data_IF_671917598878
#
_entry.id   IF_671917598878
#
_cell.length_a   1.000
_cell.length_b   1.000
_cell.length_c   1.000
_cell.angle_alpha   90.00
_cell.angle_beta   90.00
_cell.angle_gamma   90.00
#
_symmetry.space_group_name_H-M   'P 1'
#
loop_
_entity.id
_entity.type
_entity.pdbx_description
1 polymer ?
#
# COMPACT_ATOMS: atom_id res chain seq x y z
N UNK A 1 26.04 -11.50 7.02
CA UNK A 1 24.54 -11.17 6.91
C UNK A 1 24.41 -11.47 5.78
N UNK A 2 23.10 -12.62 5.88
CA UNK A 2 22.60 -12.74 4.45
C UNK A 2 22.10 -11.96 3.43
N UNK A 3 21.90 -11.87 2.07
CA UNK A 3 21.67 -11.06 1.67
C UNK A 3 19.98 -11.29 0.88
N UNK A 4 19.33 -10.59 1.09
CA UNK A 4 17.23 -10.85 0.97
C UNK A 4 17.46 -9.69 -0.54
N UNK A 5 16.49 -11.01 -1.77
CA UNK A 5 16.31 -10.75 -2.70
C UNK A 5 14.87 -10.87 -2.75
N UNK A 6 14.72 -9.87 -4.12
CA UNK A 6 13.17 -10.24 -4.19
C UNK A 6 12.90 -10.67 -5.80
N UNK A 7 12.23 -12.02 -5.73
CA UNK A 7 12.21 -12.78 -7.01
C UNK A 7 10.53 -12.38 -7.86
N UNK A 8 9.72 -11.65 -7.61
CA UNK A 8 9.03 -11.55 -7.91
C UNK A 8 8.27 -10.13 -6.91
N UNK A 9 7.41 -9.44 -7.42
CA UNK A 9 6.36 -8.48 -7.13
C UNK A 9 5.25 -8.59 -8.02
N UNK A 10 4.31 -8.06 -7.25
CA UNK A 10 2.55 -7.95 -8.50
C UNK A 10 1.28 -7.31 -7.62
N UNK A 11 1.00 -7.04 -7.61
CA UNK A 11 -0.63 -6.47 -6.93
C UNK A 11 -2.24 -6.52 -8.08
N UNK A 12 -2.93 -6.46 -7.08
CA UNK A 12 -4.14 -6.43 -8.11
C UNK A 12 -3.90 -5.06 -8.84
N UNK A 13 -5.58 -4.73 -9.46
CA UNK A 13 -5.79 -3.45 -9.53
C UNK A 13 -5.83 -2.55 -8.48
N UNK A 14 -6.35 -1.52 -8.41
CA UNK A 14 -6.67 -0.69 -7.05
C UNK A 14 -8.05 -0.39 -7.72
N UNK A 15 -9.23 -1.04 -7.14
CA UNK A 15 -10.80 -0.25 -7.13
C UNK A 15 -10.80 0.56 -6.52
N UNK A 16 -11.84 1.05 -6.61
CA UNK A 16 -12.62 2.46 -6.13
C UNK A 16 -13.90 1.47 -5.04
N UNK A 17 -13.70 2.71 -3.78
CA UNK A 17 -14.92 2.39 -2.92
C UNK A 17 -16.16 2.70 -3.77
N UNK A 18 -16.46 0.58 -3.84
CA UNK A 18 -17.86 0.33 -3.75
C UNK A 18 -17.80 0.18 -5.67
N UNK A 19 -16.28 0.21 -5.74
CA UNK A 19 -16.50 -0.34 -7.65
C UNK A 19 -15.94 -1.65 -7.64
N UNK A 20 -15.41 -2.07 -9.11
CA UNK A 20 -15.33 -3.53 -9.40
C UNK A 20 -15.03 -4.01 -8.39
N UNK A 21 -13.79 -4.27 -7.33
CA UNK A 21 -13.18 -5.19 -6.25
C UNK A 21 -14.37 -5.32 -4.89
N UNK A 22 -15.62 -4.31 -5.59
CA UNK A 22 -15.77 -4.07 -3.91
C UNK A 22 -16.75 -5.41 -3.36
N UNK A 23 -16.87 -6.34 -3.92
CA UNK A 23 -17.26 -8.01 -3.66
C UNK A 23 -16.47 -8.76 -3.33
N UNK A 24 -15.20 -8.63 -3.70
CA UNK A 24 -14.14 -9.44 -2.48
C UNK A 24 -13.58 -9.44 -1.83
N UNK A 25 -13.74 -10.27 -0.42
CA UNK A 25 -12.62 -9.53 0.53
C UNK A 25 -11.92 -9.54 0.21
N UNK A 26 -10.89 -8.74 1.22
CA UNK A 26 -9.34 -8.64 1.09
C UNK A 26 -8.63 -10.34 1.58
N UNK A 27 -9.11 -11.50 1.95
CA UNK A 27 -8.00 -12.60 1.95
C UNK A 27 -8.27 -12.84 0.73
N UNK A 28 -9.51 -12.66 -0.35
CA UNK A 28 -9.76 -13.32 -1.48
C UNK A 28 -8.46 -12.07 -3.09
N UNK A 29 -8.68 -11.03 -2.68
CA UNK A 29 -7.60 -10.11 -3.42
C UNK A 29 -6.21 -10.46 -2.86
N UNK A 30 -6.13 -10.78 -1.54
CA UNK A 30 -4.31 -11.35 -1.35
C UNK A 30 -4.09 -12.64 -1.78
N UNK A 31 -5.17 -13.95 -2.00
CA UNK A 31 -5.01 -14.86 -2.40
C UNK A 31 -4.68 -14.24 -3.90
N UNK A 32 -5.04 -13.67 -4.77
CA UNK A 32 -5.06 -13.25 -6.17
C UNK A 32 -3.59 -12.53 -5.97
N UNK A 33 -3.14 -11.82 -5.62
CA UNK A 33 -1.75 -11.20 -5.47
C UNK A 33 -0.70 -12.16 -5.19
N UNK A 34 -0.95 -13.33 -4.10
CA UNK A 34 -0.12 -14.20 -3.66
C UNK A 34 -0.33 -15.19 -4.71
N UNK A 35 -1.07 -15.61 -5.44
CA UNK A 35 -0.74 -16.55 -6.31
C UNK A 35 -0.10 -15.79 -7.57
N UNK A 36 -0.62 -14.76 -8.05
CA UNK A 36 -0.01 -14.15 -8.67
C UNK A 36 1.69 -13.70 -8.78
N UNK A 37 2.37 -13.95 -7.73
CA UNK A 37 3.70 -13.40 -7.44
C UNK A 37 4.43 -14.94 -7.43
N UNK A 38 3.91 -15.76 -6.91
CA UNK A 38 3.94 -17.49 -7.04
C UNK A 38 4.35 -17.77 -8.98
N UNK A 39 3.32 -17.36 -9.41
CA UNK A 39 3.35 -17.72 -10.88
C UNK A 39 4.42 -16.69 -11.88
N UNK A 40 4.70 -15.59 -11.50
CA UNK A 40 5.52 -14.43 -11.82
C UNK A 40 7.15 -15.13 -11.80
N UNK A 41 7.39 -15.85 -10.34
CA UNK A 41 8.63 -16.27 -9.58
C UNK A 41 8.68 -17.63 -10.80
N UNK A 42 7.53 -18.15 -10.68
CA UNK A 42 7.86 -19.42 -11.41
C UNK A 42 8.62 -20.63 -10.40
N UNK A 43 8.20 -20.79 -9.34
CA UNK A 43 8.14 -21.35 -8.56
C UNK A 43 7.12 -22.11 -7.85
N UNK A 44 7.37 -23.90 -7.05
CA UNK A 44 5.73 -24.36 -6.79
C UNK A 44 5.84 -23.51 -5.12
N UNK A 45 4.17 -23.49 -5.00
CA UNK A 45 3.94 -22.89 -3.54
C UNK A 45 4.66 -23.93 -2.39
N UNK A 46 5.69 -25.14 -2.93
CA UNK A 46 5.86 -25.89 -1.73
C UNK A 46 6.63 -25.68 -1.19
N UNK A 47 7.62 -24.38 -1.73
CA UNK A 47 8.75 -23.93 -1.44
C UNK A 47 8.91 -23.16 -0.46
N UNK A 48 7.84 -22.35 -0.32
CA UNK A 48 7.28 -21.38 0.23
C UNK A 48 6.93 -21.76 2.18
N UNK A 49 8.20 -21.12 3.02
CA UNK A 49 8.02 -21.86 4.34
C UNK A 49 7.53 -20.56 5.29
N UNK A 50 6.82 -19.25 4.96
CA UNK A 50 6.30 -18.41 5.91
C UNK A 50 6.00 -17.29 5.11
N UNK A 51 4.02 -16.67 5.75
CA UNK A 51 3.90 -15.95 5.23
C UNK A 51 3.60 -14.51 5.89
N UNK A 52 3.73 -13.37 5.36
CA UNK A 52 3.58 -12.27 6.23
C UNK A 52 2.44 -11.27 5.48
N UNK A 53 1.65 -10.50 5.58
CA UNK A 53 -0.14 -10.15 4.94
C UNK A 53 -0.29 -8.78 5.98
N UNK A 54 -0.20 -7.58 5.25
CA UNK A 54 -0.68 -6.81 5.66
C UNK A 54 -2.31 -6.67 5.88
N UNK A 55 -2.85 -6.23 6.38
CA UNK A 55 -4.30 -5.94 6.71
C UNK A 55 -4.74 -5.28 7.72
N UNK A 56 -5.60 -4.34 7.66
CA UNK A 56 -5.71 -2.93 9.21
C UNK A 56 -7.29 -3.52 9.34
N UNK A 57 -8.25 -3.23 8.32
CA UNK A 57 -9.86 -3.18 8.65
C UNK A 57 -10.01 -4.90 8.61
N UNK A 58 -9.88 -5.47 9.99
CA UNK A 58 -10.03 -7.25 9.66
C UNK A 58 -11.19 -7.62 10.42
N UNK A 59 -12.12 -6.30 10.66
CA UNK A 59 -13.72 -7.26 11.61
C UNK A 59 -14.55 -8.33 10.18
N UNK A 60 -14.96 -8.89 10.60
CA UNK A 60 -15.81 -9.71 9.57
C UNK A 60 -15.58 -10.79 8.68
N UNK A 61 -13.79 -10.53 8.63
CA UNK A 61 -13.11 -11.54 7.41
C UNK A 61 -12.61 -12.80 8.30
N UNK A 62 -13.12 -13.18 9.62
CA UNK A 62 -12.85 -14.65 10.17
C UNK A 62 -11.25 -14.46 10.48
N UNK A 63 -11.07 -15.64 10.63
CA UNK A 63 -9.56 -15.75 11.11
C UNK A 63 -8.85 -15.89 10.64
N UNK A 64 -7.22 -14.84 11.22
CA UNK A 64 -6.37 -14.92 10.71
C UNK A 64 -6.34 -14.55 8.85
N UNK A 65 -6.49 -13.15 8.54
CA UNK A 65 -7.15 -13.31 7.10
C UNK A 65 -5.32 -13.45 6.22
N UNK A 66 -4.03 -13.00 6.74
CA UNK A 66 -3.07 -13.51 5.90
C UNK A 66 -3.18 -15.12 6.04
N UNK A 67 -3.55 -15.81 6.36
CA UNK A 67 -3.17 -17.75 6.43
C UNK A 67 -4.82 -18.13 5.46
N UNK A 68 -5.83 -16.99 5.81
CA UNK A 68 -7.05 -17.30 4.64
C UNK A 68 -6.26 -16.55 3.11
N UNK A 69 -5.58 -15.79 2.63
CA UNK A 69 -5.32 -15.26 1.55
C UNK A 69 -4.35 -16.75 0.92
N UNK A 70 -3.42 -16.71 2.09
CA UNK A 70 -2.21 -18.20 1.70
C UNK A 70 -3.23 -19.40 1.35
N UNK A 71 -3.56 -19.86 2.46
CA UNK A 71 -4.60 -20.97 1.56
C UNK A 71 -5.27 -20.97 0.55
N UNK A 72 -6.30 -19.62 0.12
CA UNK A 72 -6.40 -19.77 -0.83
C UNK A 72 -5.78 -19.45 -2.03
N UNK A 73 -4.37 -18.93 -2.15
CA UNK A 73 -3.68 -19.39 -3.10
C UNK A 73 -3.28 -20.25 -3.13
N UNK A 74 -3.19 -21.17 -2.50
CA UNK A 74 -2.97 -22.83 -2.45
C UNK A 74 -1.16 -23.17 -1.81
N UNK A 75 -0.97 -22.28 -1.01
CA UNK A 75 0.09 -22.49 0.13
C UNK A 75 -0.44 -23.58 1.07
N UNK A 76 0.65 -24.74 1.19
CA UNK A 76 0.54 -25.93 2.15
C UNK A 76 -0.24 -25.19 3.57
N UNK A 77 -0.80 -26.05 3.88
CA UNK A 77 -1.11 -25.42 5.78
C UNK A 77 0.10 -25.56 6.61
N UNK A 78 0.63 -26.35 6.47
CA UNK A 78 1.90 -26.33 7.11
C UNK A 78 2.78 -25.40 7.04
N UNK A 79 2.52 -24.42 6.21
CA UNK A 79 3.18 -23.24 6.48
C UNK A 79 2.70 -21.99 7.75
N UNK A 80 3.22 -21.05 8.24
CA UNK A 80 3.21 -20.46 9.15
C UNK A 80 2.93 -18.76 8.58
N UNK A 81 1.39 -18.06 9.19
CA UNK A 81 1.24 -16.96 8.40
C UNK A 81 1.01 -16.10 9.61
N UNK A 82 1.38 -14.86 9.01
CA UNK A 82 1.17 -13.49 10.54
C UNK A 82 0.68 -12.33 9.28
N UNK A 83 -0.88 -11.63 9.98
CA UNK A 83 -1.39 -10.76 9.75
C UNK A 83 -0.57 -9.58 10.67
N UNK A 84 -0.29 -9.06 9.86
CA UNK A 84 0.50 -7.17 10.13
C UNK A 84 -0.02 -6.14 9.72
N UNK A 85 -0.52 -5.66 11.14
CA UNK A 85 -1.57 -4.36 11.72
C UNK A 85 -0.37 -3.41 11.90
N UNK A 86 0.19 -2.43 10.90
CA UNK A 86 0.74 -1.12 11.15
C UNK A 86 0.34 0.37 10.17
N UNK A 87 -1.18 -0.01 10.64
CA UNK A 87 -1.79 1.17 9.88
C UNK A 87 -1.34 1.04 8.31
N UNK A 88 -1.40 2.52 7.57
CA UNK A 88 -0.76 2.37 5.89
C UNK A 88 0.81 1.77 5.18
N UNK A 89 1.11 1.84 6.71
CA UNK A 89 2.62 0.78 7.08
C UNK A 89 2.29 -0.65 6.61
N UNK A 90 1.09 -1.20 7.08
CA UNK A 90 1.38 -2.75 7.46
C UNK A 90 2.20 -3.73 6.21
N UNK A 91 1.97 -3.18 4.61
CA UNK A 91 2.80 -4.04 3.64
C UNK A 91 4.19 -4.06 3.76
N UNK A 92 4.84 -2.83 3.89
CA UNK A 92 5.94 -2.18 3.96
C UNK A 92 6.37 -3.45 5.51
N UNK A 93 5.28 -2.94 6.38
CA UNK A 93 6.41 -4.06 7.95
C UNK A 93 6.19 -5.62 7.45
N UNK A 94 5.30 -6.16 6.84
CA UNK A 94 5.18 -7.34 6.35
C UNK A 94 6.72 -7.46 5.98
N UNK A 95 7.27 -7.06 4.77
CA UNK A 95 8.53 -7.23 4.00
C UNK A 95 9.58 -6.89 5.13
N UNK A 96 9.48 -6.19 6.09
CA UNK A 96 10.57 -5.76 6.71
C UNK A 96 10.39 -7.13 7.32
N UNK A 97 9.36 -7.87 8.12
CA UNK A 97 9.50 -8.94 9.06
C UNK A 97 10.12 -9.77 7.85
N UNK A 98 9.37 -10.37 6.69
CA UNK A 98 10.62 -11.29 6.27
C UNK A 98 11.76 -11.24 5.31
N UNK A 99 12.19 -9.92 5.51
CA UNK A 99 13.36 -9.76 5.39
C UNK A 99 14.39 -10.15 6.99
N UNK A 100 13.45 -10.20 8.09
CA UNK A 100 14.30 -10.42 9.62
C UNK A 100 14.88 -12.03 9.53
N UNK A 101 12.96 -12.69 9.05
CA UNK A 101 13.10 -14.14 9.00
C UNK A 101 14.22 -14.79 8.32
N UNK A 102 14.35 -14.35 6.69
CA UNK A 102 15.58 -14.75 5.96
C UNK A 102 16.88 -14.18 6.56
N UNK A 103 17.17 -13.06 6.99
CA UNK A 103 18.36 -12.93 7.72
C UNK A 103 18.76 -13.42 8.95
N UNK A 104 17.72 -14.10 9.59
CA UNK A 104 18.37 -14.88 11.14
C UNK A 104 18.18 -16.35 10.88
N UNK A 105 17.92 -16.52 9.18
CA UNK A 105 17.74 -18.17 8.68
C UNK A 105 16.71 -18.88 9.11
N UNK A 106 15.70 -18.18 9.58
CA UNK A 106 14.12 -18.42 10.26
C UNK A 106 13.24 -19.46 9.09
N UNK A 107 13.82 -18.60 7.65
CA UNK A 107 13.20 -19.09 6.37
C UNK A 107 13.97 -18.48 5.35
N UNK A 108 14.09 -19.10 4.49
CA UNK A 108 14.45 -19.26 3.29
C UNK A 108 13.71 -18.44 1.51
N UNK A 109 12.40 -18.84 1.75
CA UNK A 109 11.94 -18.73 1.11
C UNK A 109 10.26 -17.98 1.84
N UNK A 110 10.02 -16.67 1.67
CA UNK A 110 9.02 -15.52 2.29
C UNK A 110 8.35 -14.69 1.06
N UNK A 111 6.52 -15.22 1.83
CA UNK A 111 5.81 -14.30 0.65
C UNK A 111 5.14 -13.17 2.15
N UNK A 112 5.79 -11.79 1.65
CA UNK A 112 5.56 -10.47 2.25
C UNK A 112 4.55 -9.73 0.86
N UNK A 113 3.32 -8.96 1.94
CA UNK A 113 2.36 -8.48 0.96
C UNK A 113 1.24 -7.63 1.38
N UNK A 114 0.27 -7.40 1.39
CA UNK A 114 -0.50 -6.61 2.07
C UNK A 114 -1.82 -6.74 1.15
N UNK A 115 -3.43 -6.65 1.75
CA UNK A 115 -4.28 -6.86 1.51
C UNK A 115 -5.18 -5.50 2.00
N UNK A 116 -5.95 -5.31 1.31
CA UNK A 116 -7.74 -4.10 2.14
C UNK A 116 -8.58 -4.15 0.86
N UNK A 117 -9.76 -4.63 1.99
CA UNK A 117 -10.83 -4.11 0.88
C UNK A 117 -11.66 -3.06 1.71
N UNK A 118 -12.10 -1.81 1.81
CA UNK A 118 -12.54 -0.54 2.77
C UNK A 118 -13.67 -0.95 2.02
N UNK A 119 -14.14 -1.22 0.92
CA UNK A 119 -15.48 -0.96 0.36
C UNK A 119 -16.50 -2.10 1.55
N UNK A 120 -16.05 -3.40 2.09
CA UNK A 120 -16.60 -4.31 2.89
C UNK A 120 -16.83 -3.96 4.48
N UNK A 121 -16.03 -3.04 4.66
CA UNK A 121 -15.81 -2.94 6.48
C UNK A 121 -17.26 -2.23 6.59
N UNK A 122 -17.66 -3.20 8.20
CA UNK A 122 -18.97 -3.35 8.46
C UNK A 122 -18.86 -1.98 9.64
N UNK A 123 -20.48 -1.83 9.61
CA UNK A 123 -20.41 -0.70 10.73
C UNK A 123 -20.81 -1.61 12.38
N UNK A 124 -20.22 -1.33 13.24
CA UNK A 124 -19.96 -1.80 14.48
C UNK A 124 -21.53 -1.63 15.42
N UNK A 125 -22.01 -2.52 16.07
CA UNK A 125 -22.93 -1.88 17.08
C UNK A 125 -22.74 -3.02 18.01
N UNK A 126 -22.30 -2.46 19.23
CA UNK A 126 -22.00 -3.05 21.14
C UNK A 126 -23.23 -3.95 21.78
N UNK A 127 -23.81 -4.78 20.79
CA UNK A 127 -24.75 -5.83 21.25
C UNK A 127 -24.57 -6.24 22.66
N UNK A 128 -23.54 -6.53 22.75
CA UNK A 128 -22.98 -7.48 24.43
C UNK A 128 -23.52 -6.49 25.49
N UNK A 129 -23.50 -4.97 25.14
CA UNK A 129 -23.55 -4.15 26.14
C UNK A 129 -24.71 -2.97 25.32
N UNK A 130 -25.70 -3.80 25.05
CA UNK A 130 -27.38 -3.11 24.51
C UNK A 130 -27.54 -2.19 25.10
N UNK A 131 -27.76 -0.88 24.98
CA UNK A 131 -29.00 -0.36 25.64
C UNK A 131 -30.34 -0.71 25.81
N UNK A 132 -31.10 -0.80 27.09
CA UNK A 132 -31.95 -1.36 27.54
C UNK A 132 -33.56 -0.47 27.39
N UNK A 133 -33.07 0.98 26.93
CA UNK A 133 -34.56 1.40 26.23
C UNK A 133 -34.10 2.36 25.35
N UNK A 134 -34.58 2.98 24.04
CA UNK A 134 -33.72 4.38 23.59
C UNK A 134 -33.33 3.52 21.73
N UNK A 135 -32.52 4.58 21.19
CA UNK A 135 -32.26 4.14 20.45
C UNK A 135 -30.81 3.89 20.45
N UNK A 136 -29.87 3.24 19.42
CA UNK A 136 -28.75 2.46 19.12
C UNK A 136 -27.93 3.13 18.23
N UNK A 137 -26.77 3.51 18.18
CA UNK A 137 -26.08 4.20 17.09
C UNK A 137 -25.16 3.35 16.70
N UNK A 138 -24.77 2.81 15.51
CA UNK A 138 -23.67 2.09 14.71
C UNK A 138 -22.41 2.97 14.36
N UNK A 139 -21.02 2.39 14.89
CA UNK A 139 -20.08 2.82 14.32
C UNK A 139 -19.42 2.60 13.56
N UNK A 140 -18.94 3.40 12.08
CA UNK A 140 -18.54 3.20 10.81
C UNK A 140 -16.99 2.50 11.22
N UNK A 141 -16.98 1.51 10.76
CA UNK A 141 -15.41 0.76 11.42
C UNK A 141 -14.97 0.92 10.28
N UNK A 142 -14.69 1.42 9.19
CA UNK A 142 -13.60 2.23 8.17
C UNK A 142 -13.18 3.46 9.10
N UNK A 143 -13.81 4.56 9.42
CA UNK A 143 -13.52 5.40 10.06
C UNK A 143 -13.07 5.29 11.41
N UNK A 144 -13.49 4.44 12.31
CA UNK A 144 -13.58 4.07 13.12
C UNK A 144 -11.52 3.66 13.47
N UNK A 145 -11.24 2.66 13.17
CA UNK A 145 -10.24 1.55 13.05
C UNK A 145 -9.08 2.02 12.31
N UNK A 146 -9.67 2.66 11.13
CA UNK A 146 -8.89 2.84 9.66
C UNK A 146 -8.12 4.27 9.54
N UNK A 147 -9.00 5.50 10.25
CA UNK A 147 -9.25 6.37 9.74
C UNK A 147 -9.51 7.95 10.83
N UNK A 148 -9.30 7.20 11.83
CA UNK A 148 -9.75 8.01 13.40
C UNK A 148 -8.06 7.64 14.23
N UNK A 149 -7.33 8.81 14.60
CA UNK A 149 -6.47 8.90 15.38
C UNK A 149 -7.23 8.29 16.46
N UNK A 150 -6.30 7.28 17.28
CA UNK A 150 -6.99 6.68 18.24
C UNK A 150 -6.78 7.77 19.60
N UNK A 151 -5.87 8.56 20.00
CA UNK A 151 -5.74 9.14 20.93
C UNK A 151 -6.43 10.60 20.91
N UNK A 152 -6.46 11.55 20.00
CA UNK A 152 -7.13 12.44 19.77
C UNK A 152 -8.59 12.81 19.21
N UNK A 153 -9.35 11.47 18.94
CA UNK A 153 -10.17 11.03 18.34
C UNK A 153 -10.31 12.52 17.31
N UNK A 154 -9.26 12.53 16.51
CA UNK A 154 -9.80 13.74 15.04
C UNK A 154 -9.38 12.75 13.50
N UNK A 155 -10.28 12.90 12.71
CA UNK A 155 -10.06 12.32 11.31
C UNK A 155 -8.06 12.37 11.13
N UNK A 156 -7.54 11.18 10.46
CA UNK A 156 -6.49 11.44 9.91
C UNK A 156 -6.27 12.94 8.86
N UNK A 157 -7.41 13.63 7.83
CA UNK A 157 -7.39 14.47 7.80
C UNK A 157 -7.30 15.80 8.28
N UNK A 158 -7.66 15.90 9.44
CA UNK A 158 -7.25 17.20 10.26
C UNK A 158 -5.72 16.78 10.47
N UNK A 159 -4.75 16.04 10.56
CA UNK A 159 -3.31 16.08 10.94
C UNK A 159 -2.84 16.31 9.45
N UNK A 160 -3.38 16.21 8.28
CA UNK A 160 -2.87 16.41 7.44
C UNK A 160 -3.20 17.98 6.72
N UNK A 161 -4.46 18.88 6.93
CA UNK A 161 -4.24 19.89 7.45
C UNK A 161 -3.73 21.37 8.51
N UNK A 162 -3.56 20.44 9.55
CA UNK A 162 -2.05 20.60 10.42
C UNK A 162 -1.05 20.91 9.68
N UNK A 163 -0.53 19.67 9.24
CA UNK A 163 0.64 19.52 8.21
C UNK A 163 0.99 20.51 7.16
N UNK A 164 -0.15 21.10 6.63
CA UNK A 164 -0.24 22.08 5.52
C UNK A 164 0.35 23.59 6.20
N UNK A 165 -0.38 23.80 7.74
CA UNK A 165 -0.16 24.48 8.64
C UNK A 165 1.59 25.10 8.77
N UNK A 166 1.55 23.93 9.16
CA UNK A 166 3.02 23.62 10.26
C UNK A 166 3.94 23.51 8.80
N UNK A 167 4.20 23.67 8.13
CA UNK A 167 5.00 23.49 6.48
C UNK A 167 4.73 24.50 5.73
N UNK A 168 3.75 25.39 5.76
CA UNK A 168 3.43 26.44 4.73
C UNK A 168 3.13 25.84 3.18
N UNK A 169 2.38 24.42 3.16
CA UNK A 169 1.95 24.50 2.11
C UNK A 169 0.60 24.26 1.81
N UNK A 170 0.56 25.41 0.76
CA UNK A 170 -0.78 26.13 0.39
C UNK A 170 -1.84 24.86 -0.32
N UNK A 171 -2.92 25.44 -0.44
CA UNK A 171 -4.22 24.51 -0.93
C UNK A 171 -3.44 24.66 -2.65
N UNK A 172 -3.01 25.75 -3.33
CA UNK A 172 -2.70 25.02 -4.65
C UNK A 172 -1.53 24.55 -5.02
N UNK A 173 -0.39 24.01 -3.84
CA UNK A 173 0.43 23.35 -4.14
C UNK A 173 0.04 22.18 -3.92
N UNK A 174 -0.74 21.72 -2.71
CA UNK A 174 -2.15 20.35 -2.94
C UNK A 174 -2.31 20.17 -4.01
N UNK A 175 -3.10 21.19 -4.52
CA UNK A 175 -3.68 20.61 -6.16
C UNK A 175 -3.22 20.52 -7.08
N UNK A 176 -1.84 21.05 -7.23
CA UNK A 176 -0.95 21.14 -8.62
C UNK A 176 -0.25 19.68 -8.59
N UNK A 177 -0.13 19.05 -7.22
CA UNK A 177 1.12 18.16 -6.87
C UNK A 177 -0.03 16.88 -6.89
N UNK A 178 -1.69 16.93 -6.76
CA UNK A 178 -2.66 16.25 -6.69
C UNK A 178 -2.22 15.71 -8.62
N UNK A 179 -2.68 16.56 -9.47
CA UNK A 179 -2.82 17.21 -10.34
C UNK A 179 -1.89 16.34 -11.50
N UNK A 180 -0.74 16.78 -10.98
CA UNK A 180 0.43 16.03 -11.62
C UNK A 180 0.64 14.68 -11.10
N UNK A 181 0.12 14.10 -9.75
CA UNK A 181 -0.01 12.61 -9.58
C UNK A 181 -1.21 11.81 -10.43
N UNK A 182 -2.39 12.36 -10.75
CA UNK A 182 -3.22 11.85 -11.59
C UNK A 182 -2.76 11.93 -13.30
N UNK A 183 -1.46 12.75 -14.02
CA UNK A 183 -1.37 12.96 -15.00
C UNK A 183 -0.19 11.63 -14.89
N UNK A 184 0.57 11.45 -14.13
CA UNK A 184 1.76 10.35 -14.28
C UNK A 184 1.15 9.05 -14.36
N UNK A 185 0.04 8.93 -13.48
CA UNK A 185 -0.43 7.74 -13.30
C UNK A 185 -1.09 7.66 -14.56
N UNK A 186 -2.26 8.37 -15.54
CA UNK A 186 -2.48 7.83 -16.57
C UNK A 186 -1.86 7.73 -17.72
N UNK A 187 -0.39 8.71 -18.08
CA UNK A 187 0.45 8.40 -18.57
C UNK A 187 1.31 7.10 -18.32
N UNK A 188 1.58 6.87 -17.43
CA UNK A 188 1.94 5.35 -16.68
C UNK A 188 1.18 4.05 -17.35
N UNK A 189 -0.04 4.22 -17.50
CA UNK A 189 -1.43 3.40 -17.95
C UNK A 189 -0.92 3.41 -19.41
N UNK A 190 -1.06 4.36 -20.02
CA UNK A 190 -0.63 4.69 -21.50
C UNK A 190 0.34 4.04 -22.08
N UNK A 191 1.53 4.12 -21.47
CA UNK A 191 2.97 3.48 -21.68
C UNK A 191 3.08 2.05 -21.31
N UNK A 192 2.10 1.34 -20.56
CA UNK A 192 2.21 0.16 -20.42
C UNK A 192 3.12 0.16 -19.26
N UNK A 193 3.60 0.73 -18.42
CA UNK A 193 4.48 0.72 -17.16
C UNK A 193 3.80 -0.38 -15.90
N UNK A 194 2.90 -0.22 -15.91
CA UNK A 194 2.25 -1.33 -14.89
C UNK A 194 1.95 -2.73 -15.61
N UNK A 195 1.83 -3.13 -16.77
CA UNK A 195 1.83 -4.14 -17.39
C UNK A 195 2.45 -5.39 -16.78
N UNK A 196 3.56 -4.64 -16.05
CA UNK A 196 4.09 -6.39 -15.47
C UNK A 196 4.16 -6.50 -14.04
N UNK A 197 3.22 -5.71 -13.61
CA UNK A 197 2.92 -5.79 -12.31
C UNK A 197 1.74 -6.09 -11.72
N UNK A 198 0.53 -5.63 -12.64
CA UNK A 198 -0.96 -5.70 -12.57
C UNK A 198 -1.17 -7.38 -13.08
N UNK A 199 -1.40 -7.64 -12.23
CA UNK A 199 -2.65 -9.11 -12.05
C UNK A 199 -3.84 -9.18 -12.30
N UNK A 200 -4.80 -9.53 -13.58
CA UNK A 200 -6.17 -9.64 -13.58
C UNK A 200 -6.66 -9.96 -12.33
N UNK A 201 -7.72 -9.51 -12.06
CA UNK A 201 -8.67 -10.32 -10.69
C UNK A 201 -10.31 -10.63 -11.60
N UNK A 202 -10.89 -11.60 -11.75
CA UNK A 202 -11.94 -12.55 -12.00
C UNK A 202 -12.97 -11.85 -10.75
N UNK A 203 -13.77 -11.41 -11.12
CA UNK A 203 -15.05 -10.76 -10.26
C UNK A 203 -16.08 -11.79 -10.38
N UNK A 204 -16.26 -12.77 -9.91
CA UNK A 204 -17.76 -13.57 -9.80
C UNK A 204 -18.99 -12.72 -9.95
N UNK A 205 -19.86 -13.13 -11.07
CA UNK A 205 -21.07 -11.58 -10.75
C UNK A 205 -22.43 -12.92 -10.51
N UNK A 206 -23.52 -12.35 -9.52
CA UNK A 206 -24.83 -12.95 -9.30
C UNK A 206 -25.43 -14.09 -10.33
N UNK A 207 -25.06 -13.24 -11.73
CA UNK A 207 -25.74 -14.09 -13.07
C UNK A 207 -24.47 -13.81 -14.31
N UNK A 208 -24.63 -15.17 -14.79
CA UNK A 208 -23.45 -14.70 -16.13
C UNK A 208 -22.08 -15.26 -15.96
N UNK A 209 -20.95 -14.78 -16.67
CA UNK A 209 -19.85 -14.99 -16.69
C UNK A 209 -18.90 -13.67 -15.57
N UNK A 210 -17.93 -14.49 -14.78
CA UNK A 210 -16.90 -13.29 -14.07
C UNK A 210 -16.15 -12.24 -15.20
N UNK A 211 -16.46 -10.90 -14.27
CA UNK A 211 -15.58 -10.51 -15.04
C UNK A 211 -14.48 -9.30 -14.55
N UNK A 212 -13.64 -9.63 -16.00
CA UNK A 212 -11.99 -9.62 -15.13
C UNK A 212 -11.61 -7.86 -15.15
N UNK A 213 -11.50 -7.65 -14.07
CA UNK A 213 -10.74 -5.68 -13.94
C UNK A 213 -9.11 -6.36 -13.75
N UNK A 214 -8.71 -4.92 -15.03
CA UNK A 214 -7.40 -5.25 -14.89
C UNK A 214 -6.51 -3.91 -15.14
N UNK A 215 -7.29 -2.95 -14.59
CA UNK A 215 -6.82 -1.61 -14.52
C UNK A 215 -7.31 -0.99 -13.30
N UNK A 216 -6.06 0.37 -12.74
CA UNK A 216 -6.66 0.81 -11.81
C UNK A 216 -8.02 1.92 -11.60
N UNK A 217 -9.02 1.96 -11.07
CA UNK A 217 -9.76 2.65 -11.69
C UNK A 217 -9.68 4.47 -11.03
N UNK A 218 -8.92 4.60 -9.76
CA UNK A 218 -9.39 6.09 -9.31
C UNK A 218 -8.63 6.93 -10.52
N UNK A 219 -7.49 6.96 -10.95
CA UNK A 219 -6.88 7.79 -11.94
C UNK A 219 -7.42 8.17 -12.85
N UNK A 220 -8.60 7.55 -13.56
CA UNK A 220 -9.86 7.77 -14.88
C UNK A 220 -10.90 8.27 -14.02
N UNK A 221 -11.39 8.39 -13.03
CA UNK A 221 -12.42 9.12 -12.34
C UNK A 221 -12.11 10.83 -11.71
N UNK A 222 -10.93 10.93 -11.90
CA UNK A 222 -10.93 12.51 -11.76
C UNK A 222 -11.64 13.64 -12.39
N UNK A 223 -12.40 14.53 -12.64
CA UNK A 223 -12.52 15.72 -12.87
C UNK A 223 -11.65 16.67 -12.91
N UNK A 224 -10.49 16.83 -13.41
CA UNK A 224 -9.83 18.22 -13.42
C UNK A 224 -10.00 19.56 -13.12
N UNK A 225 -10.58 19.94 -14.43
CA UNK A 225 -11.41 20.96 -14.35
C UNK A 225 -12.46 21.29 -12.98
N UNK A 226 -12.55 20.71 -12.25
CA UNK A 226 -13.87 20.60 -10.19
C UNK A 226 -12.18 20.69 -9.92
N UNK A 227 -11.33 19.97 -9.66
CA UNK A 227 -10.24 19.90 -8.90
C UNK A 227 -10.25 21.31 -7.74
N UNK A 228 -9.60 22.64 -8.44
CA UNK A 228 -9.82 23.57 -7.63
C UNK A 228 -10.61 24.40 -7.06
N UNK A 229 -11.79 23.70 -7.56
CA UNK A 229 -13.25 24.53 -6.54
C UNK A 229 -13.72 23.37 -5.97
N UNK A 230 -13.40 22.37 -5.58
CA UNK A 230 -13.98 21.33 -4.40
C UNK A 230 -13.72 21.94 -2.94
N UNK A 231 -14.22 21.88 -1.83
CA UNK A 231 -14.63 22.28 -0.54
C UNK A 231 -13.48 21.46 0.34
N UNK A 232 -12.46 22.34 1.54
CA UNK A 232 -11.98 21.31 2.20
C UNK A 232 -12.71 20.41 3.04
N UNK A 233 -12.59 19.54 3.09
CA UNK A 233 -13.28 18.07 3.57
C UNK A 233 -13.53 17.97 5.05
N UNK A 234 -11.94 18.04 5.92
CA UNK A 234 -11.85 17.95 7.35
C UNK A 234 -11.97 18.88 7.86
N UNK A 235 -11.51 20.32 7.38
CA UNK A 235 -11.49 21.35 8.72
C UNK A 235 -11.78 22.56 7.97
N UNK A 236 -13.06 23.53 8.55
CA UNK A 236 -13.64 25.22 7.44
C UNK A 236 -12.67 25.42 6.85
N UNK A 237 -11.47 25.98 7.88
CA UNK A 237 -10.49 26.59 7.37
C UNK A 237 -8.83 25.81 6.56
N UNK A 238 -9.60 24.58 6.42
CA UNK A 238 -8.43 23.54 5.82
C UNK A 238 -8.50 23.65 4.08
N UNK A 239 -7.22 22.97 3.75
CA UNK A 239 -6.72 22.75 2.50
C UNK A 239 -6.81 21.63 1.95
N UNK A 240 -7.23 20.47 2.70
CA UNK A 240 -7.38 18.60 2.33
C UNK A 240 -8.88 19.26 1.80
N UNK A 241 -8.82 18.84 0.37
CA UNK A 241 -10.03 18.17 -0.70
C UNK A 241 -9.93 16.63 -0.99
N UNK A 242 -11.18 16.05 -1.35
CA UNK A 242 -11.16 15.04 -1.74
C UNK A 242 -10.67 14.48 -3.10
N UNK A 243 -10.00 15.20 -3.47
CA UNK A 243 -9.06 14.81 -5.13
C UNK A 243 -7.89 15.10 -4.86
N UNK A 244 -7.32 16.30 -3.43
CA UNK A 244 -5.86 16.00 -3.08
C UNK A 244 -5.70 15.01 -1.50
N UNK A 245 -6.36 14.69 -1.33
CA UNK A 245 -6.44 13.45 -0.74
C UNK A 245 -6.66 11.95 -1.30
N UNK A 246 -5.73 10.93 -1.12
CA UNK A 246 -6.10 9.53 -1.48
C UNK A 246 -7.31 9.51 -1.32
N UNK A 247 -8.12 8.38 -1.72
CA UNK A 247 -9.49 8.01 -2.19
C UNK A 247 -9.26 6.06 -1.04
N UNK A 248 -10.26 6.28 -1.00
CA UNK A 248 -10.56 4.52 -0.16
C UNK A 248 -10.82 3.68 -1.01
N UNK A 249 -10.08 2.59 -1.25
CA UNK A 249 -9.23 1.49 -2.11
C UNK A 249 -10.03 -0.18 -1.58
N UNK A 250 -10.12 -0.01 -2.36
CA UNK A 250 -9.59 -2.16 -2.46
C UNK A 250 -8.80 -2.72 -3.03
N UNK A 251 -7.98 -3.83 -2.88
CA UNK A 251 -6.66 -4.16 -3.70
C UNK A 251 -5.37 -4.52 -2.74
N UNK A 252 -4.86 -5.86 -3.32
CA UNK A 252 -3.35 -6.45 -2.66
C UNK A 252 -2.32 -6.39 -3.53
N UNK A 253 -1.29 -6.51 -3.01
CA UNK A 253 -0.04 -6.69 -3.66
C UNK A 253 1.04 -7.79 -2.57
N UNK A 254 1.39 -8.49 -2.91
CA UNK A 254 2.34 -9.67 -2.73
C UNK A 254 4.28 -9.79 -3.71
N UNK A 255 4.91 -9.86 -2.70
CA UNK A 255 6.06 -10.02 -3.15
C UNK A 255 6.93 -11.62 -3.07
N UNK A 256 7.52 -12.25 -3.42
CA UNK A 256 8.34 -13.77 -2.92
C UNK A 256 9.71 -12.78 -2.64
N UNK A 257 10.27 -13.04 -1.36
CA UNK A 257 11.90 -12.54 -1.18
C UNK A 257 12.30 -14.36 -0.56
N UNK A 258 13.55 -13.97 -1.43
CA UNK A 258 14.25 -15.51 -1.12
C UNK A 258 15.71 -14.75 -0.11
N UNK A 259 16.27 -15.93 0.07
CA UNK A 259 17.77 -15.50 0.21
C UNK A 259 18.66 -15.52 -0.99
N UNK A 260 19.79 -14.97 -0.79
CA UNK A 260 20.28 -14.97 -2.35
C UNK A 260 20.79 -16.51 -2.52
N UNK A 261 21.60 -16.65 -1.65
CA UNK A 261 21.80 -18.17 -1.84
C UNK A 261 20.62 -19.38 -2.21
N UNK A 262 19.62 -19.10 -1.59
CA UNK A 262 18.38 -20.20 -2.54
C UNK A 262 17.79 -19.81 -3.55
N UNK A 263 18.00 -18.45 -4.00
CA UNK A 263 17.91 -17.85 -5.27
C UNK A 263 18.67 -18.63 -6.25
N UNK A 264 19.88 -18.51 -6.19
CA UNK A 264 20.73 -19.09 -7.00
C UNK A 264 21.00 -20.42 -6.96
N UNK A 265 20.64 -21.17 -6.04
CA UNK A 265 20.39 -22.90 -5.72
C UNK A 265 19.78 -23.15 -6.88
N UNK A 266 18.25 -22.11 -6.82
CA UNK A 266 17.41 -22.13 -8.03
C UNK A 266 17.24 -21.86 -9.02
N UNK A 267 18.30 -21.58 -9.32
CA UNK A 267 18.53 -21.20 -10.56
C UNK A 267 17.60 -19.61 -10.88
N UNK A 268 17.04 -18.58 -10.21
CA UNK A 268 16.19 -17.81 -10.52
C UNK A 268 16.39 -16.24 -10.57
N UNK A 269 16.52 -15.91 -11.46
CA UNK A 269 16.96 -14.47 -10.99
C UNK A 269 16.02 -13.26 -10.47
N UNK A 270 16.97 -12.62 -9.27
CA UNK A 270 16.25 -11.68 -8.59
C UNK A 270 15.89 -10.52 -9.41
N UNK A 271 14.81 -9.95 -9.34
CA UNK A 271 14.34 -8.38 -9.68
C UNK A 271 15.09 -7.64 -8.91
N UNK A 272 15.49 -7.54 -7.67
CA UNK A 272 16.00 -6.40 -6.91
C UNK A 272 16.58 -6.92 -5.47
N UNK A 273 17.43 -6.04 -4.95
CA UNK A 273 18.17 -6.50 -3.62
C UNK A 273 17.37 -5.88 -2.62
N UNK A 274 17.05 -5.89 -1.26
CA UNK A 274 16.83 -5.49 -0.39
C UNK A 274 18.29 -4.87 0.30
N UNK A 275 18.43 -3.69 0.42
CA UNK A 275 19.92 -2.87 1.03
C UNK A 275 19.63 -2.80 2.57
N UNK A 276 17.91 -2.47 2.83
CA UNK A 276 18.24 -1.84 4.34
C UNK A 276 16.14 -1.28 4.49
N UNK A 277 16.07 -1.69 5.77
CA UNK A 277 14.94 -0.97 6.10
C UNK A 277 14.57 -0.32 7.05
N UNK A 278 14.24 0.79 7.78
CA UNK A 278 14.33 0.65 8.82
C UNK A 278 12.53 1.82 9.51
N UNK A 279 12.25 1.19 10.80
CA UNK A 279 10.64 2.42 11.24
C UNK A 279 11.19 3.56 11.81
N UNK A 280 9.95 4.45 11.79
CA UNK A 280 9.91 5.34 12.73
C UNK A 280 8.72 5.87 13.23
N UNK A 281 8.43 7.01 14.40
CA UNK A 281 7.05 6.79 15.14
C UNK A 281 7.47 8.31 15.90
N UNK A 282 6.51 9.55 15.68
CA UNK A 282 6.73 10.37 16.62
C UNK A 282 4.85 10.47 16.97
N UNK A 283 5.19 11.54 17.31
CA UNK A 283 3.55 11.85 18.06
C UNK A 283 2.60 11.40 17.29
N UNK A 284 1.72 11.31 17.20
CA UNK A 284 0.18 10.47 16.27
C UNK A 284 0.02 11.53 15.45
N UNK A 285 -0.41 12.95 15.58
CA UNK A 285 -0.94 14.38 14.95
C UNK A 285 0.01 14.48 13.64
N UNK A 286 1.41 13.98 14.31
CA UNK A 286 2.75 14.13 13.15
C UNK A 286 2.92 13.31 11.89
N UNK A 287 1.85 12.30 11.92
CA UNK A 287 2.48 10.73 11.35
C UNK A 287 2.84 11.36 9.79
N UNK A 288 1.89 12.59 9.41
CA UNK A 288 2.31 12.82 7.89
C UNK A 288 3.41 12.74 7.45
N UNK A 289 4.32 13.70 8.87
CA UNK A 289 6.22 13.41 8.46
C UNK A 289 6.93 12.55 8.74
N UNK A 290 6.39 11.31 9.37
CA UNK A 290 7.11 10.45 9.87
C UNK A 290 8.37 9.36 8.62
N UNK A 291 8.26 9.35 7.58
CA UNK A 291 9.13 9.37 5.92
C UNK A 291 10.07 9.43 6.27
N UNK A 292 9.69 11.21 7.25
CA UNK A 292 10.99 12.12 6.94
C UNK A 292 11.71 11.65 8.05
N UNK A 293 11.60 10.76 8.83
CA UNK A 293 12.44 10.10 10.03
C UNK A 293 13.12 9.07 10.00
N UNK A 294 12.16 8.12 8.80
CA UNK A 294 12.89 6.48 8.56
C UNK A 294 13.45 6.59 7.39
N UNK A 295 13.30 7.48 6.62
CA UNK A 295 14.12 7.30 5.23
C UNK A 295 15.43 7.79 5.79
N UNK A 296 16.23 8.74 6.39
CA UNK A 296 17.76 8.85 6.94
C UNK A 296 18.65 7.65 7.82
N UNK A 297 17.00 7.04 8.38
CA UNK A 297 17.64 5.62 9.14
C UNK A 297 18.00 4.66 8.13
N UNK A 298 16.97 4.46 7.31
CA UNK A 298 17.43 3.47 6.00
C UNK A 298 18.48 3.92 5.41
N UNK A 299 18.92 4.77 4.76
CA UNK A 299 19.83 5.62 4.06
C UNK A 299 21.29 5.12 4.78
N UNK A 300 21.12 5.93 6.13
CA UNK A 300 22.39 5.55 7.09
C UNK A 300 22.81 3.58 7.21
N UNK A 301 21.82 2.69 7.23
CA UNK A 301 21.81 1.48 7.48
C UNK A 301 22.61 0.86 6.06
N UNK A 302 21.78 1.37 4.80
CA UNK A 302 22.43 0.76 3.65
C UNK A 302 23.53 1.53 3.36
N UNK A 303 24.17 2.21 4.12
CA UNK A 303 25.51 3.32 3.63
C UNK A 303 25.65 4.25 2.36
N UNK A 304 24.24 4.46 1.87
CA UNK A 304 23.77 5.87 1.07
C UNK A 304 23.60 6.70 1.50
N UNK A 305 23.42 7.79 0.56
CA UNK A 305 22.80 9.53 0.82
C UNK A 305 21.38 9.38 -0.12
N UNK A 306 21.26 10.76 -0.09
CA UNK A 306 20.19 11.09 -0.69
C UNK A 306 20.02 11.23 -2.38
N UNK A 307 21.45 11.67 -2.06
CA UNK A 307 22.15 12.04 -4.28
C UNK A 307 22.52 10.43 -4.63
N UNK A 308 22.46 9.28 -3.79
CA UNK A 308 22.67 7.94 -4.34
C UNK A 308 21.31 7.42 -5.23
N UNK A 309 19.92 8.50 -5.11
CA UNK A 309 18.52 7.54 -4.76
C UNK A 309 18.50 8.50 -6.00
N UNK A 310 17.90 7.12 -7.12
CA UNK A 310 17.18 7.59 -8.33
C UNK A 310 15.98 7.71 -8.44
N UNK A 311 15.29 6.85 -7.35
CA UNK A 311 13.95 7.24 -7.46
C UNK A 311 13.23 6.97 -6.20
N UNK A 312 12.36 7.44 -5.81
CA UNK A 312 11.66 7.77 -4.15
C UNK A 312 9.89 7.21 -4.47
N UNK A 313 9.78 6.06 -3.79
CA UNK A 313 8.08 6.15 -3.57
C UNK A 313 7.47 6.49 -1.90
N UNK A 314 6.76 7.52 -2.35
CA UNK A 314 6.24 7.97 -1.12
C UNK A 314 4.96 7.17 -0.99
N UNK A 315 4.26 7.27 0.28
CA UNK A 315 3.09 6.80 0.02
C UNK A 315 2.14 8.49 0.19
N UNK A 316 1.63 8.62 -0.71
CA UNK A 316 0.73 9.67 -0.87
C UNK A 316 -0.47 9.62 -0.39
N UNK A 317 -0.67 9.29 1.38
CA UNK A 317 -1.87 9.28 1.68
C UNK A 317 -2.84 10.65 1.91
N UNK A 318 -2.05 11.85 1.45
CA UNK A 318 -2.29 13.12 0.91
C UNK A 318 -1.45 14.15 0.52
N UNK A 319 -1.73 14.96 -0.45
CA UNK A 319 -0.26 15.22 -1.41
C UNK A 319 0.12 16.31 -0.03
N UNK A 320 -0.25 16.87 0.85
CA UNK A 320 0.52 17.53 1.93
C UNK A 320 1.29 16.62 2.28
N UNK A 321 1.34 15.46 1.97
CA UNK A 321 2.18 14.22 3.08
C UNK A 321 3.03 14.19 1.91
N UNK A 322 3.06 14.16 0.90
CA UNK A 322 4.21 14.31 -0.59
C UNK A 322 5.03 15.40 -0.09
N UNK A 323 4.24 16.50 -0.29
CA UNK A 323 5.16 17.75 -0.18
C UNK A 323 5.92 17.94 0.63
N UNK A 324 5.16 17.97 2.06
CA UNK A 324 5.75 18.28 3.64
C UNK A 324 7.69 16.82 3.67
N UNK A 325 6.91 15.72 2.99
CA UNK A 325 8.45 14.86 3.41
C UNK A 325 9.62 15.39 2.11
N UNK A 326 8.93 15.92 0.82
CA UNK A 326 10.29 16.45 -0.10
C UNK A 326 10.43 17.90 0.18
N UNK A 327 9.83 18.60 0.80
CA UNK A 327 10.57 19.83 1.22
C UNK A 327 11.80 19.37 2.69
N UNK A 328 11.17 18.93 3.45
CA UNK A 328 11.80 18.43 5.02
C UNK A 328 13.46 17.55 4.42
N UNK A 329 13.00 16.88 3.24
CA UNK A 329 14.01 15.72 2.89
C UNK A 329 15.39 16.24 1.61
N UNK A 330 14.60 17.66 1.38
CA UNK A 330 15.16 18.37 0.01
C UNK A 330 15.33 17.36 -1.31
N UNK A 331 14.51 16.33 -1.24
CA UNK A 331 14.19 15.76 -2.87
C UNK A 331 13.77 16.66 -4.32
N UNK A 332 14.27 15.55 -5.30
CA UNK A 332 13.44 16.70 -6.41
C UNK A 332 12.69 15.49 -6.87
N UNK A 333 11.14 16.75 -6.86
CA UNK A 333 10.42 16.36 -7.28
C UNK A 333 10.31 14.95 -8.24
N UNK A 334 11.19 15.59 -9.37
CA UNK A 334 11.28 14.62 -10.29
C UNK A 334 11.27 13.26 -10.35
N UNK A 335 12.12 12.92 -9.49
CA UNK A 335 12.49 11.39 -9.00
C UNK A 335 11.05 10.79 -7.98
N UNK A 336 9.99 11.45 -7.52
CA UNK A 336 9.62 10.98 -6.00
C UNK A 336 7.95 10.71 -7.38
N UNK A 337 7.59 9.46 -6.98
CA UNK A 337 6.18 8.56 -7.37
C UNK A 337 6.23 8.94 -8.78
N UNK A 338 7.22 8.88 -9.53
CA UNK A 338 7.02 9.40 -11.11
C UNK A 338 6.12 8.31 -12.26
N UNK A 339 5.71 7.10 -11.84
CA UNK A 339 4.09 6.94 -12.12
C UNK A 339 2.64 7.41 -11.52
N UNK A 340 2.66 8.25 -10.45
CA UNK A 340 1.43 8.48 -9.74
C UNK A 340 2.10 7.85 -8.41
N UNK A 341 1.15 8.20 -7.32
CA UNK A 341 1.30 7.90 -6.17
C UNK A 341 -0.40 7.73 -5.96
N UNK A 342 -0.29 7.09 -4.16
CA UNK A 342 -1.59 6.91 -3.89
C UNK A 342 -2.25 8.13 -3.83
N UNK A 343 -2.35 9.13 -3.94
CA UNK A 343 -3.42 10.14 -4.85
C UNK A 343 -4.35 10.08 -5.90
N UNK A 344 -3.60 9.42 -6.80
CA UNK A 344 -4.03 9.22 -8.52
C UNK A 344 -4.29 7.88 -8.29
N UNK A 345 -3.50 6.26 -7.71
CA UNK A 345 -4.52 5.22 -7.49
C UNK A 345 -4.79 5.01 -6.79
N UNK A 346 -5.17 5.03 -5.15
CA UNK A 346 -5.25 4.78 -4.45
C UNK A 346 -5.00 4.21 -3.50
N UNK A 347 -5.53 4.21 -2.08
CA UNK A 347 -4.61 3.70 -0.83
C UNK A 347 -4.99 2.57 -0.08
N UNK A 348 -5.33 1.54 -0.74
CA UNK A 348 -5.80 0.36 0.14
C UNK A 348 -4.72 0.24 1.09
N UNK A 349 -5.38 0.65 2.83
CA UNK A 349 -4.40 0.72 3.91
C UNK A 349 -3.09 -0.46 4.06
N UNK A 350 -3.78 -1.68 4.39
CA UNK A 350 -2.97 -2.81 4.64
C UNK A 350 -1.96 -2.94 3.26
N UNK A 351 -2.21 -3.07 1.77
CA UNK A 351 -1.48 -3.35 0.90
C UNK A 351 -0.71 -1.79 0.22
N UNK A 352 -1.05 -1.02 0.62
CA UNK A 352 -0.26 0.51 -0.07
C UNK A 352 1.37 0.06 0.09
N UNK A 353 1.59 0.14 2.06
CA UNK A 353 2.98 -0.06 2.11
C UNK A 353 4.15 -1.37 1.02
N UNK A 354 3.44 -2.48 1.02
CA UNK A 354 4.00 -3.47 -0.29
C UNK A 354 4.19 -2.90 -1.55
N UNK A 355 2.79 -2.54 -1.95
CA UNK A 355 2.59 -1.66 -3.19
C UNK A 355 3.75 -1.02 -3.86
N UNK A 356 4.05 0.41 -2.66
CA UNK A 356 4.91 1.17 -3.20
C UNK A 356 6.84 0.25 -3.51
N UNK A 357 6.62 -0.70 -2.93
CA UNK A 357 7.95 -1.60 -3.20
C UNK A 357 8.14 -2.18 -4.78
N UNK A 358 6.56 -2.30 -5.43
CA UNK A 358 6.44 -2.85 -6.84
C UNK A 358 7.21 -2.43 -7.82
N UNK A 359 7.51 -0.74 -7.75
CA UNK A 359 7.76 0.02 -8.89
C UNK A 359 9.19 0.09 -9.60
N UNK A 360 9.95 -1.25 -8.40
CA UNK A 360 11.46 -1.91 -9.03
C UNK A 360 11.23 -2.65 -10.43
N UNK A 361 10.32 -2.56 -11.13
CA UNK A 361 9.93 -3.35 -12.54
C UNK A 361 10.18 -2.45 -13.62
N UNK A 362 9.84 -1.08 -13.39
CA UNK A 362 10.33 0.18 -14.40
C UNK A 362 12.18 0.19 -14.61
N UNK A 363 12.96 -0.14 -15.25
CA UNK A 363 14.28 -0.39 -15.60
C UNK A 363 14.97 1.29 -14.62
N UNK A 364 15.64 1.29 -13.98
CA UNK A 364 16.22 2.73 -13.32
C UNK A 364 17.17 2.78 -14.63
N UNK A 365 17.21 4.33 -14.95
CA UNK A 365 18.26 4.77 -16.13
C UNK A 365 19.56 4.15 -16.00
N UNK A 366 20.16 3.36 -14.78
CA UNK A 366 21.68 2.55 -14.64
C UNK A 366 21.34 1.19 -15.58
N UNK A 367 19.98 0.76 -15.63
CA UNK A 367 19.79 -0.81 -15.76
C UNK A 367 19.78 -0.47 -17.90
N UNK A 368 19.56 0.52 -17.92
CA UNK A 368 19.48 0.73 -19.90
C UNK A 368 20.90 0.91 -20.37
N UNK A 369 21.63 1.53 -19.15
CA UNK A 369 23.02 1.63 -19.99
C UNK A 369 23.94 0.37 -19.60
N UNK A 370 23.25 -0.64 -18.77
CA UNK A 370 24.14 -2.06 -19.42
C UNK A 370 23.69 -2.83 -19.79
#
# INVERSE_FOLDING_TARGET
MREVVIISAVRTPMGSFGGGLSSLNAPTLGATAIKGAIQKANISAEIIEEVFMGNVLQANLGQAPARQAAMYAGIGKNVPCTTVNKVCASGMKAISLAVQAIKCSDADVVVAGGMENMSMVPHYYSARNATKLGDTKMTDGMVKDGLTDAYHKTHMGVSADKCAVDHNISREDQDNFAIESYQRAANAWEQGKFNDEVIPVEVPQRRGEPITIQKDEEYSNVKMDKLPKLRAVFSKEGTVTAANASTLNDGASALILMSKEKAEKLGLQPIAKILSYADAAQEPELFTTSPSIAIPKALKKANLSIDDIDYWELNQAFSVVGLANCKKLGLNPSKVDVNGGAVALGHPLGSSGSRICLLYTSPSPRDIMR
#
